data_IF_562719718395
#
_entry.id   IF_562719718395
#
_cell.length_a   1.000
_cell.length_b   1.000
_cell.length_c   1.000
_cell.angle_alpha   90.00
_cell.angle_beta   90.00
_cell.angle_gamma   90.00
#
_symmetry.space_group_name_H-M   'P 1'
#
loop_
_entity.id
_entity.type
_entity.pdbx_description
1 polymer ?
#
# COMPACT_ATOMS: atom_id res chain seq x y z
N UNK A 1 -5.30 10.43 14.31
CA UNK A 1 -4.28 9.22 14.44
C UNK A 1 -3.76 9.34 15.66
N UNK A 2 -3.74 8.35 16.36
CA UNK A 2 -3.44 8.01 17.69
C UNK A 2 -2.56 7.48 17.74
N UNK A 3 -1.86 7.08 17.09
CA UNK A 3 -0.90 5.72 17.49
C UNK A 3 0.30 6.98 17.71
N UNK A 4 1.44 7.24 17.97
CA UNK A 4 2.87 7.57 18.01
C UNK A 4 2.95 8.10 16.54
N UNK A 5 3.26 8.99 16.37
CA UNK A 5 3.74 9.92 15.43
C UNK A 5 4.41 8.95 14.07
N UNK A 6 5.94 8.53 14.64
CA UNK A 6 6.30 8.10 14.12
C UNK A 6 5.87 6.37 13.71
N UNK A 7 5.10 5.91 14.09
CA UNK A 7 5.15 4.75 14.73
C UNK A 7 4.87 3.71 13.26
N UNK A 8 3.78 4.01 13.24
CA UNK A 8 3.57 2.99 12.87
C UNK A 8 2.82 3.18 11.53
N UNK A 9 2.79 4.08 10.77
CA UNK A 9 2.29 3.86 9.14
C UNK A 9 3.09 3.72 7.80
N UNK A 10 2.69 3.16 7.50
CA UNK A 10 3.77 2.53 6.73
C UNK A 10 3.61 2.78 5.03
N UNK A 11 3.87 3.00 3.61
CA UNK A 11 3.66 3.53 2.68
C UNK A 11 4.07 2.26 2.06
N UNK A 12 3.62 1.26 1.26
CA UNK A 12 4.18 0.26 0.69
C UNK A 12 5.16 0.99 -0.57
N UNK A 13 6.24 0.12 -1.19
CA UNK A 13 6.17 0.62 -2.97
C UNK A 13 5.22 0.18 -3.41
N UNK A 14 4.83 -0.94 -3.75
CA UNK A 14 3.77 -0.90 -4.34
C UNK A 14 2.77 -0.01 -4.75
N UNK A 15 2.00 0.55 -3.04
CA UNK A 15 1.03 1.72 -3.55
C UNK A 15 1.62 2.58 -4.25
N UNK A 16 3.30 3.16 -3.90
CA UNK A 16 3.53 4.25 -5.12
C UNK A 16 4.00 3.94 -6.36
N UNK A 17 4.24 2.48 -6.88
CA UNK A 17 4.22 1.89 -8.14
C UNK A 17 2.59 2.24 -8.86
N UNK A 18 1.68 1.28 -7.80
CA UNK A 18 0.30 1.72 -8.69
C UNK A 18 -0.11 3.05 -8.76
N UNK A 19 0.27 3.97 -7.94
CA UNK A 19 0.18 5.84 -8.62
C UNK A 19 0.81 6.06 -9.67
N UNK A 20 1.63 5.55 -9.45
CA UNK A 20 2.73 5.87 -11.25
C UNK A 20 2.16 5.55 -12.23
N UNK A 21 1.60 4.17 -12.48
CA UNK A 21 1.18 3.35 -13.40
C UNK A 21 -0.35 4.35 -13.88
N UNK A 22 -1.21 3.90 -12.81
CA UNK A 22 -2.13 4.78 -12.97
C UNK A 22 -2.35 6.48 -13.25
N UNK A 23 -1.42 7.14 -12.68
CA UNK A 23 -1.25 8.52 -13.25
C UNK A 23 -0.99 8.49 -15.28
N UNK A 24 -0.20 7.56 -15.09
CA UNK A 24 0.58 7.39 -16.19
C UNK A 24 -0.48 7.89 -17.22
N UNK A 25 -0.86 6.34 -16.99
CA UNK A 25 -2.29 5.94 -18.01
C UNK A 25 -3.57 7.07 -18.18
N UNK A 26 -3.01 8.27 -17.27
CA UNK A 26 -4.36 9.10 -17.38
C UNK A 26 -5.69 8.86 -17.14
N UNK A 27 -5.55 7.55 -16.26
CA UNK A 27 -6.80 7.53 -15.69
C UNK A 27 -7.45 8.77 -14.18
N UNK A 28 -8.78 8.90 -14.56
CA UNK A 28 -9.19 9.96 -13.87
C UNK A 28 -9.43 9.73 -12.26
N UNK A 29 -9.18 8.80 -11.99
CA UNK A 29 -9.38 8.27 -10.19
C UNK A 29 -7.93 8.71 -9.84
N UNK A 30 -6.56 9.11 -10.56
CA UNK A 30 -5.72 8.99 -10.16
C UNK A 30 -4.89 10.45 -10.45
N UNK A 31 -4.98 11.61 -10.31
CA UNK A 31 -4.95 12.97 -10.25
C UNK A 31 -3.24 13.46 -9.88
N UNK A 32 -2.92 12.70 -9.06
CA UNK A 32 -1.44 12.81 -8.82
C UNK A 32 -0.68 12.15 -9.34
N UNK A 33 0.67 12.96 -9.79
CA UNK A 33 1.68 11.85 -9.80
C UNK A 33 2.41 11.16 -8.72
N UNK A 34 3.31 10.27 -9.16
CA UNK A 34 3.74 9.17 -7.84
C UNK A 34 4.81 9.87 -7.19
N UNK A 35 5.65 11.46 -8.14
CA UNK A 35 6.66 11.88 -7.11
C UNK A 35 5.89 12.95 -6.46
N UNK A 36 4.88 13.45 -7.04
CA UNK A 36 4.37 14.48 -6.11
C UNK A 36 3.60 13.40 -4.65
N UNK A 37 3.18 11.85 -4.51
CA UNK A 37 2.53 10.99 -3.77
C UNK A 37 3.75 10.95 -2.88
N UNK A 38 5.27 10.38 -3.34
CA UNK A 38 6.17 10.27 -2.66
C UNK A 38 6.27 11.49 -1.72
N UNK A 39 6.12 12.65 -2.40
CA UNK A 39 6.78 14.05 -1.34
C UNK A 39 5.81 13.99 -0.50
N UNK A 40 4.49 13.81 -0.79
CA UNK A 40 3.43 13.95 0.36
C UNK A 40 3.81 12.82 1.35
N UNK A 41 3.75 11.62 1.23
CA UNK A 41 3.48 10.69 2.50
C UNK A 41 5.17 10.90 2.97
N UNK A 42 6.57 11.57 2.46
CA UNK A 42 7.66 11.62 2.95
C UNK A 42 7.41 12.63 4.13
N UNK A 43 6.58 13.73 3.53
CA UNK A 43 6.49 15.42 4.09
C UNK A 43 5.65 15.04 5.47
N UNK A 44 4.33 14.02 5.14
CA UNK A 44 3.66 13.71 6.34
C UNK A 44 4.59 12.47 7.26
N UNK A 45 5.81 12.24 7.12
CA UNK A 45 6.69 11.26 8.24
C UNK A 45 6.19 9.77 8.26
N UNK A 46 5.60 9.35 6.97
CA UNK A 46 4.95 7.90 7.05
C UNK A 46 6.68 7.14 6.45
N UNK A 47 6.55 6.34 6.61
CA UNK A 47 7.80 5.20 6.06
C UNK A 47 7.41 4.73 5.29
N UNK A 48 8.41 3.99 4.60
CA UNK A 48 8.32 3.47 2.75
C UNK A 48 8.91 1.83 3.66
N UNK A 49 8.15 1.03 3.19
CA UNK A 49 8.06 -0.67 3.11
C UNK A 49 8.16 -0.97 1.69
N UNK A 50 9.60 -1.78 1.70
CA UNK A 50 10.00 -1.99 0.16
C UNK A 50 9.58 -3.63 -0.20
N UNK A 51 8.59 -4.17 -1.12
CA UNK A 51 8.59 -5.64 -1.42
C UNK A 51 9.79 -6.48 -1.43
N UNK A 52 9.71 -7.29 -0.31
CA UNK A 52 10.67 -8.16 0.16
C UNK A 52 10.38 -9.63 -0.71
N UNK A 53 11.33 -10.34 -0.81
CA UNK A 53 11.18 -11.82 -1.69
C UNK A 53 10.11 -12.78 -0.80
N UNK A 54 9.88 -12.67 0.54
CA UNK A 54 8.32 -13.10 1.40
C UNK A 54 7.44 -12.85 0.81
N UNK A 55 7.03 -11.71 0.69
CA UNK A 55 6.07 -10.75 0.23
C UNK A 55 4.92 -11.47 -0.44
N UNK A 56 6.50 -11.35 -1.82
CA UNK A 56 5.97 -12.29 -2.95
C UNK A 56 5.70 -13.72 -3.20
N UNK A 57 6.23 -14.86 -2.39
CA UNK A 57 5.68 -15.84 -2.21
C UNK A 57 4.57 -16.06 -1.17
N UNK A 58 4.66 -15.09 -0.36
CA UNK A 58 3.04 -15.22 0.20
C UNK A 58 1.76 -15.16 -0.47
N UNK A 59 2.13 -14.17 -1.64
CA UNK A 59 1.12 -14.16 -2.43
C UNK A 59 0.05 -15.37 -2.83
N UNK A 60 0.99 -16.35 -2.76
CA UNK A 60 1.02 -17.67 -3.56
C UNK A 60 -0.24 -18.11 -2.67
N UNK A 61 -0.39 -17.92 -1.39
CA UNK A 61 -1.38 -18.55 -1.01
C UNK A 61 -2.25 -18.02 -0.68
N UNK A 62 -1.93 -16.90 -1.29
CA UNK A 62 -3.28 -15.90 -0.79
C UNK A 62 -4.88 -16.59 -1.54
N UNK A 63 -6.11 -16.63 -0.83
CA UNK A 63 -7.11 -16.55 -1.93
C UNK A 63 -7.28 -16.38 -2.64
N UNK A 64 -7.68 -16.88 -4.06
CA UNK A 64 -7.98 -16.15 -5.28
C UNK A 64 -9.54 -15.05 -5.66
N UNK A 65 -9.40 -14.15 -4.92
CA UNK A 65 -10.45 -13.03 -4.29
C UNK A 65 -10.48 -12.08 -5.61
N UNK A 66 -9.01 -11.59 -5.96
CA UNK A 66 -9.03 -10.52 -6.20
C UNK A 66 -7.78 -10.70 -7.48
N UNK A 67 -7.81 -10.62 -8.39
CA UNK A 67 -6.77 -10.24 -9.69
C UNK A 67 -6.21 -9.52 -9.60
N UNK A 68 -5.91 -8.54 -8.52
CA UNK A 68 -5.09 -7.45 -9.07
C UNK A 68 -3.83 -7.40 -7.99
N UNK A 69 -2.81 -7.69 -8.86
CA UNK A 69 -1.76 -7.99 -8.14
C UNK A 69 -1.00 -6.98 -7.09
N UNK A 70 -1.57 -5.59 -7.31
CA UNK A 70 -0.91 -4.53 -6.46
C UNK A 70 -2.40 -4.84 -5.06
N UNK A 71 -3.04 -5.28 -5.00
CA UNK A 71 -4.04 -5.78 -3.79
C UNK A 71 -3.62 -6.41 -3.20
N UNK A 72 -2.92 -7.80 -4.06
CA UNK A 72 -2.69 -8.90 -3.20
C UNK A 72 -1.04 -8.94 -2.94
N UNK A 73 -0.46 -7.78 -3.32
CA UNK A 73 1.07 -7.96 -2.79
C UNK A 73 0.68 -6.88 -1.19
N UNK A 74 -0.58 -5.97 -1.44
CA UNK A 74 -0.54 -5.25 0.29
C UNK A 74 -0.80 -6.08 0.95
N UNK A 75 -1.83 -7.22 0.90
CA UNK A 75 -2.59 -8.16 1.50
C UNK A 75 -1.14 -9.11 2.35
N UNK A 76 -0.68 -9.35 0.96
CA UNK A 76 0.77 -10.24 1.61
C UNK A 76 1.66 -9.60 2.60
N UNK A 77 2.00 -8.54 2.40
CA UNK A 77 2.59 -7.49 3.04
C UNK A 77 2.27 -7.40 4.33
N UNK A 78 0.90 -7.11 4.38
CA UNK A 78 0.18 -7.31 5.79
C UNK A 78 0.08 -8.09 6.57
N UNK A 79 0.16 -9.19 5.95
CA UNK A 79 0.27 -10.53 7.16
C UNK A 79 1.35 -11.04 7.12
N UNK A 80 2.44 -10.48 6.28
CA UNK A 80 4.27 -10.55 7.23
C UNK A 80 4.38 -9.94 7.69
N UNK A 81 4.00 -8.67 7.77
CA UNK A 81 4.65 -7.39 8.53
C UNK A 81 3.62 -6.94 9.56
N UNK A 82 3.99 -7.10 11.00
CA UNK A 82 3.04 -6.41 11.67
C UNK A 82 2.56 -4.56 11.55
N UNK A 83 2.89 -4.47 10.69
CA UNK A 83 2.81 -2.84 10.67
C UNK A 83 1.79 -2.40 9.87
N UNK A 84 1.28 -0.93 10.22
CA UNK A 84 -0.25 -0.62 9.31
C UNK A 84 0.40 0.12 7.93
N UNK A 85 0.24 -0.38 7.13
CA UNK A 85 -0.10 -0.33 6.04
C UNK A 85 -1.31 0.70 5.46
N UNK A 86 -1.32 2.09 4.09
CA UNK A 86 -1.72 2.76 3.58
C UNK A 86 -2.23 1.90 2.63
N UNK A 87 -4.06 2.45 2.09
CA UNK A 87 -4.40 1.94 0.56
C UNK A 87 -5.06 2.68 0.55
N UNK A 88 -5.30 3.08 -1.30
CA UNK A 88 -6.98 3.90 -1.08
C UNK A 88 -8.00 3.27 -1.93
N UNK A 89 -7.85 1.10 -1.19
CA UNK A 89 -8.79 0.53 -1.92
C UNK A 89 -9.45 -0.05 -0.36
N UNK A 90 -11.10 0.91 -0.32
CA UNK A 90 -11.55 0.18 0.92
C UNK A 90 -11.90 -1.32 0.86
N UNK A 91 -11.81 -2.09 -0.04
CA UNK A 91 -12.06 -3.91 -0.17
C UNK A 91 -10.25 -4.42 0.76
N UNK A 92 -9.27 -4.02 -0.10
CA UNK A 92 -8.22 -4.39 0.75
C UNK A 92 -7.97 -4.01 2.13
N UNK A 93 -8.44 -2.79 2.47
CA UNK A 93 -8.29 -2.18 4.17
C UNK A 93 -9.44 -2.93 5.11
N UNK A 94 -10.19 -3.73 4.28
CA UNK A 94 -10.81 -4.87 5.31
C UNK A 94 -10.39 -6.43 5.57
N UNK A 95 -9.03 -6.02 4.98
CA UNK A 95 -8.18 -8.25 5.29
C UNK A 95 -7.90 -7.23 6.29
N UNK A 96 -7.32 -6.54 7.10
CA UNK A 96 -6.46 -6.50 8.52
C UNK A 96 -6.73 -4.92 8.86
N UNK A 97 -7.09 -4.72 9.99
CA UNK A 97 -6.77 -4.04 10.90
C UNK A 97 -5.34 -2.92 10.85
N UNK A 98 -4.61 -3.85 10.39
CA UNK A 98 -3.11 -3.27 10.20
C UNK A 98 -3.09 -2.29 8.76
N UNK A 99 -4.70 -2.46 7.73
CA UNK A 99 -4.52 -1.51 6.67
C UNK A 99 -5.46 -0.15 6.58
N UNK A 100 -4.92 0.56 6.83
CA UNK A 100 -5.24 2.00 6.59
C UNK A 100 -5.73 2.84 5.23
N UNK A 101 -7.59 2.77 5.14
CA UNK A 101 -7.82 2.99 3.63
C UNK A 101 -7.82 4.58 4.15
N UNK A 102 -7.10 5.26 2.46
CA UNK A 102 -7.26 6.91 2.84
C UNK A 102 -7.88 7.76 1.66
#
# INVERSE_FOLDING_TARGET
MIESPRSSVWVSAATVWEIAIKHRLGRGDMPVSSQDALRYFQNSGYRFLPIEPEHAVTVEDLPAHHADPFDRILVAQALVEPMRLITHDPMVARYSDTIIEI
#
